data_IF_979327273518
#
_entry.id   IF_979327273518
#
_cell.length_a   1.000
_cell.length_b   1.000
_cell.length_c   1.000
_cell.angle_alpha   90.00
_cell.angle_beta   90.00
_cell.angle_gamma   90.00
#
_symmetry.space_group_name_H-M   'P 1'
#
loop_
_entity.id
_entity.type
_entity.pdbx_description
1 polymer ?
#
# COMPACT_ATOMS: atom_id res chain seq x y z
N UNK A 1 27.55 -30.98 0.46
CA UNK A 1 28.02 -30.22 -0.20
C UNK A 1 27.91 -28.70 0.67
N UNK A 2 28.52 -28.14 0.69
CA UNK A 2 28.24 -26.32 1.61
C UNK A 2 27.20 -26.00 0.38
N UNK A 3 26.22 -25.27 1.14
CA UNK A 3 25.40 -24.34 0.37
C UNK A 3 25.85 -23.14 0.00
N UNK A 4 26.01 -22.82 -1.05
CA UNK A 4 26.19 -21.55 -1.70
C UNK A 4 25.73 -20.66 -1.20
N UNK A 5 26.02 -19.76 -0.29
CA UNK A 5 25.31 -18.64 0.68
C UNK A 5 25.39 -17.37 -0.44
N UNK A 6 23.71 -17.45 -0.97
CA UNK A 6 23.17 -16.24 -1.83
C UNK A 6 22.51 -15.43 -1.39
N UNK A 7 23.27 -14.22 -1.19
CA UNK A 7 23.10 -13.22 0.11
C UNK A 7 21.98 -12.83 -0.69
N UNK A 8 21.65 -11.96 -1.95
CA UNK A 8 20.57 -11.34 -2.88
C UNK A 8 19.54 -12.37 -2.15
N UNK A 9 19.07 -14.08 -2.42
CA UNK A 9 18.08 -14.54 -2.09
C UNK A 9 18.20 -14.35 -0.06
N UNK A 10 19.16 -14.51 0.92
CA UNK A 10 18.84 -14.30 2.32
C UNK A 10 18.69 -12.80 2.13
N UNK A 11 18.83 -12.00 1.99
CA UNK A 11 18.32 -10.77 1.98
C UNK A 11 16.87 -10.40 1.72
N UNK A 12 16.19 -10.99 0.15
CA UNK A 12 15.17 -11.16 0.28
C UNK A 12 14.21 -11.84 1.35
N UNK A 13 14.64 -13.09 1.37
CA UNK A 13 13.74 -13.53 2.75
C UNK A 13 13.92 -13.06 4.01
N UNK A 14 14.70 -12.04 4.21
CA UNK A 14 14.63 -11.16 5.40
C UNK A 14 13.26 -10.02 5.23
N UNK A 15 13.52 -9.27 4.25
CA UNK A 15 12.21 -8.54 4.15
C UNK A 15 11.43 -9.35 3.96
N UNK A 16 11.08 -10.56 3.35
CA UNK A 16 9.25 -10.73 3.08
C UNK A 16 9.35 -11.66 4.34
N UNK A 17 10.24 -11.89 5.36
CA UNK A 17 9.57 -12.43 7.09
C UNK A 17 9.41 -10.63 8.11
N UNK A 18 10.19 -9.34 7.80
CA UNK A 18 10.32 -8.52 8.25
C UNK A 18 8.71 -7.81 8.01
N UNK A 19 8.17 -7.46 6.56
CA UNK A 19 6.91 -7.06 6.17
C UNK A 19 5.98 -8.17 6.85
N UNK A 20 5.87 -9.19 6.60
CA UNK A 20 5.06 -10.55 7.38
C UNK A 20 4.62 -9.89 8.86
N UNK A 21 6.07 -9.50 9.38
CA UNK A 21 6.03 -9.66 11.31
C UNK A 21 5.36 -7.87 11.48
N UNK A 22 6.17 -7.07 10.71
CA UNK A 22 5.63 -5.74 10.67
C UNK A 22 3.85 -5.64 10.54
N UNK A 23 3.54 -6.12 9.34
CA UNK A 23 2.29 -6.37 9.25
C UNK A 23 1.39 -6.44 9.95
N UNK A 24 1.69 -7.90 11.13
CA UNK A 24 0.47 -8.25 11.62
C UNK A 24 0.85 -7.77 13.14
N UNK A 25 1.98 -7.34 13.54
CA UNK A 25 2.35 -6.84 14.90
C UNK A 25 2.57 -5.65 15.36
N UNK A 26 2.29 -4.48 14.09
CA UNK A 26 2.69 -2.99 14.15
C UNK A 26 4.78 -3.11 13.73
N UNK A 27 5.30 -2.42 13.57
CA UNK A 27 6.37 -1.69 13.67
C UNK A 27 7.15 -1.98 14.68
N UNK A 28 6.76 -1.49 16.12
CA UNK A 28 7.50 -0.95 17.13
C UNK A 28 7.00 -2.69 18.33
N UNK A 29 6.02 -3.41 17.85
CA UNK A 29 5.58 -4.64 18.22
C UNK A 29 6.45 -6.06 17.55
N UNK A 30 6.74 -5.48 16.20
CA UNK A 30 7.69 -6.37 15.34
C UNK A 30 9.13 -6.45 16.12
N UNK A 31 9.34 -7.79 16.08
CA UNK A 31 10.65 -8.37 16.83
C UNK A 31 11.53 -9.17 15.82
N UNK A 32 13.07 -8.56 16.44
CA UNK A 32 14.41 -9.22 14.77
C UNK A 32 14.29 -10.58 15.28
N UNK A 33 13.88 -11.05 16.52
CA UNK A 33 14.02 -12.78 16.98
C UNK A 33 12.98 -13.59 16.10
N UNK A 34 12.16 -13.41 16.16
CA UNK A 34 10.78 -13.48 14.99
C UNK A 34 10.84 -14.04 13.75
N UNK A 35 11.46 -12.63 13.13
CA UNK A 35 12.16 -12.49 11.58
C UNK A 35 12.98 -13.53 11.45
N UNK A 36 14.20 -13.14 12.42
CA UNK A 36 15.05 -14.50 11.75
C UNK A 36 14.75 -15.71 12.24
N UNK A 37 13.83 -16.10 12.76
CA UNK A 37 13.51 -17.26 12.87
C UNK A 37 12.50 -17.64 11.67
N UNK A 38 11.48 -16.80 11.28
CA UNK A 38 10.82 -16.79 10.18
C UNK A 38 11.89 -16.86 8.95
N UNK A 39 12.75 -16.25 8.84
CA UNK A 39 13.78 -16.59 7.28
C UNK A 39 14.78 -17.08 7.51
N UNK A 40 14.20 -18.20 8.46
CA UNK A 40 15.29 -19.40 8.78
C UNK A 40 17.11 -19.05 8.65
N UNK A 41 17.64 -17.69 9.68
CA UNK A 41 18.47 -17.35 9.30
C UNK A 41 19.22 -17.15 11.02
N UNK A 42 20.39 -16.27 11.15
CA UNK A 42 21.07 -16.25 11.97
C UNK A 42 20.72 -14.35 12.60
N UNK A 43 20.73 -13.85 13.75
CA UNK A 43 21.07 -12.53 14.07
C UNK A 43 21.79 -12.01 13.22
N UNK A 44 23.21 -12.71 13.34
CA UNK A 44 24.68 -12.21 12.61
C UNK A 44 24.18 -12.20 10.77
N UNK A 45 23.70 -13.08 10.57
CA UNK A 45 23.05 -12.72 9.24
C UNK A 45 22.60 -11.86 8.71
N UNK A 46 21.53 -11.25 9.81
CA UNK A 46 20.43 -10.39 9.80
C UNK A 46 21.72 -8.74 9.33
N UNK A 47 22.17 -9.22 10.78
CA UNK A 47 22.66 -7.53 11.04
C UNK A 47 23.99 -7.35 9.96
N UNK A 48 24.30 -8.27 8.89
CA UNK A 48 25.16 -8.26 7.81
C UNK A 48 24.96 -7.30 6.71
N UNK A 49 23.25 -7.38 6.84
CA UNK A 49 22.49 -6.93 5.38
C UNK A 49 21.31 -5.68 5.83
N UNK A 50 21.54 -5.27 7.08
CA UNK A 50 20.60 -4.24 8.00
C UNK A 50 21.36 -4.06 9.09
N UNK A 51 21.85 -2.64 9.23
CA UNK A 51 22.35 -1.89 10.94
C UNK A 51 21.35 -1.97 11.75
N UNK A 52 20.28 -2.27 11.84
CA UNK A 52 19.18 -2.29 12.86
C UNK A 52 17.79 -2.59 12.03
N UNK A 53 16.52 -2.71 13.06
CA UNK A 53 14.97 -2.29 13.03
C UNK A 53 14.87 -0.96 12.11
N UNK A 54 14.95 0.00 12.00
CA UNK A 54 14.48 0.85 11.71
C UNK A 54 14.83 1.00 9.59
N UNK A 55 16.23 0.71 9.67
CA UNK A 55 16.87 0.15 8.34
C UNK A 55 16.37 -0.85 7.46
N UNK A 56 15.88 -1.62 8.68
CA UNK A 56 14.94 -3.24 7.56
C UNK A 56 13.35 -2.53 7.49
N UNK A 57 12.73 -1.63 8.51
CA UNK A 57 11.68 -1.19 8.55
C UNK A 57 11.60 -0.19 7.16
N UNK A 58 12.83 0.58 6.35
CA UNK A 58 12.72 1.66 5.40
C UNK A 58 13.15 0.92 4.07
N UNK A 59 13.36 -0.46 4.24
CA UNK A 59 13.57 -1.60 3.57
C UNK A 59 12.33 -1.66 3.02
N UNK A 60 11.57 -2.07 3.78
CA UNK A 60 10.11 -2.98 3.75
C UNK A 60 9.71 -2.13 2.95
N UNK A 61 9.36 -0.86 3.43
CA UNK A 61 8.75 0.85 2.93
C UNK A 61 9.00 0.58 2.00
N UNK A 62 10.92 0.53 1.17
CA UNK A 62 11.30 0.60 -0.29
C UNK A 62 11.07 -0.25 -1.04
N UNK A 63 10.88 -1.51 -0.92
CA UNK A 63 11.70 -2.85 -1.96
C UNK A 63 9.63 -3.56 -1.64
N UNK A 64 8.68 -3.00 -0.56
CA UNK A 64 7.71 -3.75 -0.94
C UNK A 64 6.63 -3.34 -1.18
N UNK A 65 6.75 -1.57 -0.19
CA UNK A 65 4.78 -1.20 0.09
C UNK A 65 5.34 0.06 -1.26
N UNK A 66 6.18 0.59 -1.71
CA UNK A 66 6.83 1.38 -3.04
C UNK A 66 6.44 0.72 -4.32
N UNK A 67 6.75 -0.63 -4.45
CA UNK A 67 6.40 -1.11 -5.42
C UNK A 67 5.04 -1.90 -5.44
N UNK A 68 4.46 -1.75 -4.47
CA UNK A 68 2.94 -2.47 -4.91
C UNK A 68 2.12 -1.25 -4.21
N UNK A 69 2.53 -0.07 -3.98
CA UNK A 69 1.75 1.33 -5.10
C UNK A 69 1.83 1.59 -6.31
N UNK A 70 3.02 1.35 -6.90
CA UNK A 70 3.00 1.69 -8.58
C UNK A 70 2.58 0.71 -9.28
N UNK A 71 2.26 -0.91 -9.02
CA UNK A 71 1.68 -2.09 -9.64
C UNK A 71 0.17 -1.86 -9.64
N UNK A 72 -0.16 -1.11 -8.45
CA UNK A 72 -1.66 -1.10 -8.67
C UNK A 72 -2.20 0.49 -9.24
N UNK A 73 -1.40 1.52 -8.57
CA UNK A 73 -1.80 3.13 -8.92
C UNK A 73 -1.39 3.16 -9.97
N UNK A 74 0.00 3.32 -10.00
CA UNK A 74 0.90 4.09 -11.01
C UNK A 74 0.78 3.43 -12.42
N UNK A 75 1.84 2.28 -12.41
CA UNK A 75 1.08 1.49 -13.98
C UNK A 75 0.37 1.60 -14.40
N UNK A 76 -0.88 1.13 -14.26
CA UNK A 76 -2.01 1.16 -14.63
C UNK A 76 -2.82 2.80 -15.00
N UNK A 77 -2.28 3.83 -14.26
CA UNK A 77 -2.73 4.91 -14.70
C UNK A 77 -2.16 5.47 -15.61
N UNK A 78 -0.22 5.24 -15.68
CA UNK A 78 0.30 6.03 -16.10
C UNK A 78 -0.28 6.63 -18.03
N UNK A 79 -0.39 5.16 -18.54
CA UNK A 79 -0.74 5.94 -20.04
C UNK A 79 -2.69 5.79 -20.41
N UNK A 80 -3.00 6.13 -19.24
CA UNK A 80 -4.29 5.55 -19.13
C UNK A 80 -5.08 6.59 -20.35
N UNK A 81 -5.90 6.01 -21.49
CA UNK A 81 -6.81 6.61 -22.07
C UNK A 81 -7.93 7.09 -21.57
N UNK A 82 -8.75 6.39 -20.93
CA UNK A 82 -9.79 5.93 -19.85
C UNK A 82 -9.49 6.14 -18.64
N UNK A 83 -8.96 7.24 -17.62
CA UNK A 83 -8.46 7.28 -16.54
C UNK A 83 -10.05 7.08 -14.97
N UNK A 84 -11.29 6.84 -15.74
CA UNK A 84 -12.00 6.54 -14.62
C UNK A 84 -12.32 5.02 -15.08
N UNK A 85 -12.54 4.67 -16.23
CA UNK A 85 -12.33 3.10 -16.53
C UNK A 85 -11.21 2.81 -15.65
N UNK A 86 -9.72 2.88 -15.71
CA UNK A 86 -8.73 2.50 -15.06
C UNK A 86 -9.31 2.26 -13.37
N UNK A 87 -9.41 3.73 -12.93
CA UNK A 87 -9.63 3.83 -11.51
C UNK A 87 -10.63 2.65 -10.99
N UNK A 88 -12.04 2.45 -11.87
CA UNK A 88 -13.11 1.24 -11.54
C UNK A 88 -12.63 0.03 -11.74
N UNK A 89 -11.94 -0.29 -12.47
CA UNK A 89 -11.07 -1.82 -12.67
C UNK A 89 -10.22 -1.64 -11.23
N UNK A 90 -9.43 -0.77 -10.62
CA UNK A 90 -8.51 -1.05 -9.75
C UNK A 90 -9.68 -0.95 -8.45
N UNK A 91 -10.53 -0.53 -8.51
CA UNK A 91 -11.39 -0.45 -6.98
C UNK A 91 -11.90 -1.95 -6.85
N UNK A 92 -12.51 -2.18 -8.23
CA UNK A 92 -13.02 -3.61 -8.13
C UNK A 92 -12.04 -4.81 -8.20
N UNK A 93 -10.95 -4.90 -8.33
CA UNK A 93 -9.82 -5.65 -8.29
C UNK A 93 -9.58 -5.73 -7.15
N UNK A 94 -9.60 -4.81 -6.40
CA UNK A 94 -9.10 -4.84 -4.97
C UNK A 94 -10.20 -4.89 -3.67
N UNK A 95 -11.16 -4.80 -4.12
CA UNK A 95 -12.56 -5.68 -3.21
C UNK A 95 -12.70 -6.97 -3.50
N UNK A 96 -12.15 -7.12 -4.43
CA UNK A 96 -12.23 -8.76 -5.27
C UNK A 96 -10.77 -9.47 -4.64
N UNK A 97 -10.05 -8.84 -4.37
CA UNK A 97 -8.59 -9.68 -3.65
C UNK A 97 -9.18 -9.13 -2.21
N UNK A 98 -9.44 -8.39 -1.49
CA UNK A 98 -10.02 -8.37 -0.37
C UNK A 98 -10.48 -9.79 0.16
N UNK A 99 -11.63 -9.88 -0.71
CA UNK A 99 -13.01 -11.28 -0.63
C UNK A 99 -12.41 -12.09 -0.68
N UNK A 100 -11.37 -12.54 -1.17
CA UNK A 100 -10.40 -13.60 -1.72
C UNK A 100 -9.28 -13.87 -0.82
N UNK A 101 -8.83 -13.00 0.11
CA UNK A 101 -7.64 -13.11 1.08
C UNK A 101 -8.71 -14.12 2.76
N UNK A 102 -7.41 -14.46 3.11
CA UNK A 102 -7.83 -15.55 4.46
C UNK A 102 -8.50 -14.15 5.73
N UNK A 103 -9.73 -14.04 5.95
CA UNK A 103 -10.25 -13.13 6.93
C UNK A 103 -9.21 -13.10 8.39
N UNK A 104 -8.92 -13.64 8.99
CA UNK A 104 -8.05 -13.87 9.81
C UNK A 104 -6.48 -13.59 9.68
N UNK A 105 -5.78 -13.14 8.58
CA UNK A 105 -4.92 -13.06 8.55
C UNK A 105 -4.65 -11.90 7.34
N UNK A 106 -5.63 -11.76 6.35
CA UNK A 106 -5.71 -10.67 5.33
C UNK A 106 -5.52 -9.45 5.65
N UNK A 107 -5.89 -8.19 4.69
CA UNK A 107 -5.98 -7.36 4.80
C UNK A 107 -7.37 -6.16 5.63
N UNK A 108 -8.64 -7.17 6.01
CA UNK A 108 -9.65 -6.68 6.99
C UNK A 108 -9.19 -6.69 8.20
N UNK A 109 -8.21 -7.55 8.51
CA UNK A 109 -7.67 -8.23 9.95
C UNK A 109 -6.86 -7.00 10.59
N UNK A 110 -5.50 -6.82 8.99
CA UNK A 110 -4.41 -6.22 9.59
C UNK A 110 -4.46 -5.19 9.09
N UNK A 111 -5.40 -4.57 8.12
CA UNK A 111 -5.24 -2.92 7.66
C UNK A 111 -4.27 -2.90 6.33
N UNK A 112 -4.58 -1.71 6.07
CA UNK A 112 -3.54 -0.91 5.19
C UNK A 112 -1.98 -1.33 5.67
N UNK A 113 -1.21 -2.01 5.36
CA UNK A 113 0.43 -1.73 5.60
C UNK A 113 0.84 -0.06 5.82
N UNK A 114 0.47 0.62 4.78
CA UNK A 114 1.01 1.65 4.78
C UNK A 114 0.62 2.59 5.53
N UNK A 115 -0.62 2.52 6.09
CA UNK A 115 -1.22 3.26 6.79
C UNK A 115 -1.29 2.81 8.18
N UNK A 116 -1.40 1.57 8.36
CA UNK A 116 -0.54 1.04 10.24
C UNK A 116 1.14 2.02 9.85
N UNK A 117 2.22 1.71 9.26
CA UNK A 117 3.31 2.75 9.52
C UNK A 117 3.02 3.84 9.27
N UNK A 118 2.06 4.62 8.65
CA UNK A 118 1.92 6.13 8.79
C UNK A 118 1.47 6.24 10.29
N UNK A 119 0.75 5.75 10.63
CA UNK A 119 0.37 5.92 12.11
C UNK A 119 0.91 6.16 13.38
N UNK A 120 1.93 4.87 13.16
CA UNK A 120 2.55 4.08 14.61
C UNK A 120 3.93 5.17 14.08
N UNK A 121 4.37 5.25 13.01
CA UNK A 121 6.10 5.49 13.00
C UNK A 121 6.10 6.97 12.19
N UNK A 122 5.47 7.87 11.49
CA UNK A 122 5.25 9.28 11.03
C UNK A 122 5.54 10.50 12.49
N UNK A 123 5.14 10.27 13.05
CA UNK A 123 5.40 10.90 14.72
C UNK A 123 6.68 10.43 15.70
N UNK A 124 7.13 9.76 15.01
CA UNK A 124 8.01 8.90 16.01
C UNK A 124 10.09 9.04 15.27
N UNK A 125 9.89 8.63 13.99
CA UNK A 125 11.06 8.77 12.72
C UNK A 125 10.97 9.59 11.42
N UNK A 126 12.08 10.58 11.61
CA UNK A 126 12.08 11.48 10.29
C UNK A 126 11.99 10.63 8.70
N UNK A 127 12.71 9.07 9.20
CA UNK A 127 13.08 8.80 8.06
C UNK A 127 11.79 7.56 7.41
N UNK A 128 11.05 7.13 8.18
CA UNK A 128 9.92 6.92 7.90
C UNK A 128 8.88 7.88 7.40
N UNK A 129 8.70 9.28 8.02
CA UNK A 129 8.21 10.09 7.41
C UNK A 129 7.92 10.73 6.29
N UNK A 130 9.47 10.60 5.69
CA UNK A 130 9.87 11.14 4.36
C UNK A 130 9.27 10.33 3.66
N UNK A 131 9.53 8.71 3.76
CA UNK A 131 9.10 7.82 2.47
C UNK A 131 8.04 7.32 2.77
N UNK A 132 7.03 7.43 3.74
CA UNK A 132 5.95 7.18 3.76
C UNK A 132 4.79 8.34 3.04
N UNK A 133 5.62 10.09 3.24
CA UNK A 133 4.91 11.12 2.57
C UNK A 133 5.03 10.40 0.81
N UNK A 134 6.44 10.23 0.38
CA UNK A 134 6.99 9.75 -0.72
C UNK A 134 5.98 9.09 -1.49
N UNK A 135 5.69 8.06 -0.91
CA UNK A 135 4.74 6.63 -1.04
C UNK A 135 3.52 7.54 -1.45
N UNK A 136 2.71 8.30 -0.25
CA UNK A 136 1.62 8.95 -0.57
C UNK A 136 1.82 9.86 -1.49
N UNK A 137 2.41 10.62 -2.02
CA UNK A 137 2.71 11.94 -2.88
C UNK A 137 2.83 10.85 -4.84
N UNK A 138 3.25 10.14 -4.34
CA UNK A 138 3.29 8.99 -5.59
C UNK A 138 2.02 8.73 -6.23
N UNK A 139 1.43 8.06 -4.86
CA UNK A 139 -0.13 7.75 -5.58
C UNK A 139 -0.93 8.63 -5.57
N UNK A 140 -0.97 9.98 -4.98
CA UNK A 140 -1.95 10.86 -4.88
C UNK A 140 -1.61 11.32 -6.28
N UNK A 141 -0.80 11.80 -6.89
CA UNK A 141 0.14 12.30 -8.69
C UNK A 141 -0.56 11.27 -9.41
N UNK A 142 -0.03 10.08 -9.19
CA UNK A 142 -0.80 9.41 -10.42
C UNK A 142 -2.34 9.39 -10.59
N UNK A 143 -3.18 9.67 -9.59
CA UNK A 143 -4.13 10.01 -9.75
C UNK A 143 -4.72 11.08 -10.17
N UNK A 144 -4.21 11.94 -9.63
CA UNK A 144 -4.26 13.50 -10.01
C UNK A 144 -3.90 13.75 -11.16
N UNK A 145 -2.83 13.25 -11.87
CA UNK A 145 -2.41 13.28 -13.04
C UNK A 145 -2.83 12.66 -14.36
N UNK A 146 -3.43 11.44 -13.83
CA UNK A 146 -4.24 10.41 -14.96
C UNK A 146 -5.79 11.22 -15.34
N UNK A 147 -6.09 11.69 -14.18
CA UNK A 147 -7.69 12.84 -14.32
C UNK A 147 -7.62 13.94 -14.92
N UNK A 148 -5.74 14.88 -15.10
CA UNK A 148 -6.12 16.10 -15.85
C UNK A 148 -5.82 15.83 -17.53
N UNK A 149 -4.90 14.06 -17.49
CA UNK A 149 -4.89 14.07 -18.77
C UNK A 149 -6.21 13.50 -19.62
N UNK A 150 -7.08 12.81 -18.49
CA UNK A 150 -8.71 12.69 -19.28
C UNK A 150 -9.30 14.09 -19.39
N UNK A 151 -9.51 14.91 -18.56
CA UNK A 151 -9.84 16.36 -18.69
C UNK A 151 -9.30 16.85 -20.14
N UNK A 152 -7.85 17.02 -20.67
CA UNK A 152 -7.39 17.29 -21.63
C UNK A 152 -8.02 16.71 -23.07
N UNK A 153 -8.46 15.63 -22.84
CA UNK A 153 -9.10 14.42 -23.75
C UNK A 153 -10.40 14.67 -24.11
N UNK A 154 -11.10 15.39 -22.85
CA UNK A 154 -12.64 15.18 -22.42
C UNK A 154 -13.22 14.18 -22.25
N UNK A 155 -12.15 13.27 -21.83
CA UNK A 155 -13.23 11.48 -21.19
C UNK A 155 -13.17 11.77 -19.43
N UNK A 156 -13.13 12.73 -19.23
CA UNK A 156 -13.13 13.43 -17.76
C UNK A 156 -13.89 14.35 -17.63
N UNK A 157 -14.46 15.28 -17.11
CA UNK A 157 -15.65 16.17 -16.52
C UNK A 157 -15.29 17.43 -16.45
N UNK A 158 -14.95 18.49 -17.04
CA UNK A 158 -13.79 19.53 -16.47
C UNK A 158 -13.74 20.81 -15.57
N UNK A 159 -15.26 20.32 -14.49
CA UNK A 159 -15.52 21.50 -13.57
C UNK A 159 -15.19 20.73 -12.27
N UNK A 160 -14.17 19.62 -12.42
CA UNK A 160 -13.80 19.07 -11.33
C UNK A 160 -12.48 19.45 -11.29
N UNK A 161 -11.75 19.11 -9.81
CA UNK A 161 -10.37 19.31 -9.63
C UNK A 161 -9.83 18.04 -9.30
N UNK A 162 -8.76 17.92 -10.30
CA UNK A 162 -8.16 16.46 -10.15
C UNK A 162 -6.75 16.27 -8.79
N UNK A 163 -6.75 17.34 -8.56
CA UNK A 163 -5.85 17.03 -7.23
C UNK A 163 -6.96 16.68 -6.35
N UNK A 164 -8.09 17.60 -5.90
CA UNK A 164 -9.11 17.22 -4.99
C UNK A 164 -9.44 15.80 -5.10
N UNK A 165 -9.82 15.65 -6.12
CA UNK A 165 -10.40 13.85 -6.70
C UNK A 165 -9.49 12.94 -6.05
N UNK A 166 -8.17 13.51 -6.41
CA UNK A 166 -7.25 12.25 -5.80
C UNK A 166 -6.84 11.87 -4.47
N UNK A 167 -7.11 13.47 -3.91
CA UNK A 167 -7.17 13.59 -2.12
C UNK A 167 -8.71 12.28 -1.39
N UNK A 168 -9.58 12.60 -2.16
CA UNK A 168 -10.86 12.17 -1.88
C UNK A 168 -10.34 10.61 -2.00
N UNK A 169 -9.93 9.93 -2.70
CA UNK A 169 -9.71 8.44 -3.19
C UNK A 169 -8.65 8.24 -2.61
N UNK A 170 -7.77 8.71 -1.85
CA UNK A 170 -6.60 8.45 -1.20
C UNK A 170 -7.26 8.07 0.13
N UNK A 171 -7.66 9.03 0.52
CA UNK A 171 -8.20 9.28 1.65
C UNK A 171 -9.42 8.37 1.80
N UNK A 172 -10.51 7.84 1.29
CA UNK A 172 -11.18 6.89 1.46
C UNK A 172 -10.92 5.38 1.48
N UNK A 173 -9.61 5.20 0.92
CA UNK A 173 -9.04 3.89 0.83
C UNK A 173 -8.24 3.61 2.07
N UNK A 174 -7.47 4.77 2.17
CA UNK A 174 -7.00 4.44 4.03
C UNK A 174 -8.14 4.44 5.39
N UNK A 175 -9.24 5.41 5.08
CA UNK A 175 -10.15 5.37 5.96
C UNK A 175 -11.03 4.07 6.11
N UNK A 176 -11.26 3.60 4.94
CA UNK A 176 -11.81 2.32 5.25
C UNK A 176 -11.27 1.28 5.36
N UNK A 177 -10.20 0.91 4.83
CA UNK A 177 -8.99 0.19 5.60
C UNK A 177 -8.89 0.11 7.01
N UNK A 178 -8.49 1.66 7.82
CA UNK A 178 -8.59 1.69 9.29
C UNK A 178 -9.67 0.89 10.22
N UNK A 179 -10.84 1.55 9.30
CA UNK A 179 -12.02 1.57 10.31
C UNK A 179 -12.67 0.00 9.87
N UNK A 180 -12.43 -0.73 8.82
CA UNK A 180 -12.42 -2.26 8.17
C UNK A 180 -11.64 -2.91 9.49
N UNK A 181 -10.49 -2.75 9.67
CA UNK A 181 -9.53 -3.60 10.65
C UNK A 181 -10.20 -3.54 12.17
N UNK A 182 -10.77 -2.09 12.81
CA UNK A 182 -11.16 -2.40 13.86
C UNK A 182 -12.45 -2.97 13.84
N UNK A 183 -13.44 -2.62 13.07
CA UNK A 183 -14.47 -3.44 13.01
C UNK A 183 -14.57 -4.80 12.41
N UNK A 184 -13.75 -5.44 11.67
CA UNK A 184 -13.59 -6.66 11.19
C UNK A 184 -14.80 -6.95 10.59
N UNK A 185 -15.61 -5.84 9.69
CA UNK A 185 -16.72 -6.15 9.10
C UNK A 185 -16.65 -5.71 7.35
N UNK A 186 -16.18 -6.71 6.69
CA UNK A 186 -16.20 -7.11 5.27
C UNK A 186 -17.51 -5.96 4.31
N UNK A 187 -18.66 -5.97 4.95
CA UNK A 187 -19.58 -5.17 4.72
C UNK A 187 -19.43 -3.44 4.78
N UNK A 188 -18.81 -3.03 5.61
CA UNK A 188 -18.06 -1.62 5.87
C UNK A 188 -17.53 -1.27 4.42
N UNK A 189 -16.43 -2.01 4.30
CA UNK A 189 -15.15 -2.05 3.57
C UNK A 189 -16.00 -2.13 2.08
N UNK A 190 -16.76 -3.16 1.82
CA UNK A 190 -17.36 -2.98 0.64
C UNK A 190 -18.05 -2.58 0.35
N UNK A 191 -19.23 -1.28 1.07
CA UNK A 191 -20.19 -0.35 1.44
C UNK A 191 -18.69 0.74 0.41
N UNK A 192 -18.26 1.43 1.42
CA UNK A 192 -16.77 2.15 1.20
C UNK A 192 -16.42 1.95 -0.40
N UNK A 193 -15.95 1.15 -0.75
CA UNK A 193 -15.57 0.80 -2.44
C UNK A 193 -16.90 0.86 -3.26
N UNK A 194 -18.03 0.48 -2.88
CA UNK A 194 -19.03 0.79 -3.94
C UNK A 194 -19.46 2.17 -4.02
N UNK A 195 -19.37 3.17 -2.70
CA UNK A 195 -19.75 4.66 -3.07
C UNK A 195 -19.17 5.04 -3.71
N UNK A 196 -17.54 4.46 -3.42
CA UNK A 196 -16.29 5.18 -4.24
C UNK A 196 -15.87 4.96 -6.15
N UNK A 197 -16.59 3.85 -6.03
CA UNK A 197 -17.01 3.28 -7.44
C UNK A 197 -18.41 3.84 -8.23
N UNK A 198 -19.13 4.52 -7.57
CA UNK A 198 -20.07 5.03 -8.17
C UNK A 198 -19.76 7.14 -8.20
N UNK A 199 -18.84 7.41 -7.43
CA UNK A 199 -18.04 8.39 -7.37
C UNK A 199 -17.11 8.43 -8.64
N UNK A 200 -16.90 7.90 -9.24
CA UNK A 200 -15.46 7.62 -10.15
C UNK A 200 -16.29 6.97 -11.18
N UNK A 201 -17.36 6.76 -11.73
CA UNK A 201 -18.49 6.98 -12.37
C UNK A 201 -19.10 8.17 -12.86
N UNK A 202 -19.10 9.03 -11.81
CA UNK A 202 -19.90 10.50 -12.23
C UNK A 202 -19.12 11.48 -12.61
N UNK A 203 -17.67 11.32 -12.69
CA UNK A 203 -16.32 11.77 -13.22
C UNK A 203 -16.24 11.90 -14.97
N UNK A 204 -17.04 11.20 -15.63
CA UNK A 204 -17.55 11.10 -17.24
C UNK A 204 -18.04 12.65 -17.26
N UNK A 205 -18.23 12.95 -18.25
CA UNK A 205 -19.02 14.54 -18.99
C UNK A 205 -20.63 13.64 -18.99
N UNK A 206 -21.33 14.29 -19.18
CA UNK A 206 -22.72 14.40 -19.03
C UNK A 206 -23.24 14.10 -20.41
#
# INVERSE_FOLDING_TARGET
>A
MPRVRDPKRTRRKVLEASYREFYRHGFQGGSINRIVTAAGITKGALFHHFAGKNELGYAVLDEFLTPAVNNWWVEPLHDAGDPVQVLRNILKRFLKRIEEEDPQAGFLFNGCPICNFAVEMSPLDEGFRERLGTIYDTWHCAISEALERGQATAVVRSDINPTAEASFLVSIMAGSASVGKVTQQMAFFRNCIKVAQIHVESLVPS
#
